data_IF_867987309672
#
_entry.id   IF_867987309672
#
_cell.length_a   1.000
_cell.length_b   1.000
_cell.length_c   1.000
_cell.angle_alpha   90.00
_cell.angle_beta   90.00
_cell.angle_gamma   90.00
#
_symmetry.space_group_name_H-M   'P 1'
#
loop_
_entity.id
_entity.type
_entity.pdbx_description
1 polymer ?
#
# COMPACT_ATOMS: atom_id res chain seq x y z
N UNK A 1 6.94 4.56 6.76
CA UNK A 1 6.90 3.12 7.60
C UNK A 1 7.16 4.19 9.28
N UNK A 2 6.27 3.51 10.29
CA UNK A 2 7.06 3.80 11.41
C UNK A 2 7.09 2.50 12.84
N UNK A 3 8.17 2.43 13.21
CA UNK A 3 7.92 1.95 14.65
C UNK A 3 7.99 2.75 15.80
N UNK A 4 7.31 1.84 16.42
CA UNK A 4 7.05 2.56 18.20
C UNK A 4 7.60 2.04 19.13
N UNK A 5 8.54 2.70 20.17
CA UNK A 5 9.52 1.74 20.84
C UNK A 5 8.86 1.25 21.93
N UNK A 6 9.20 0.79 23.13
CA UNK A 6 8.98 0.62 24.30
C UNK A 6 8.72 2.01 25.25
N UNK A 7 9.37 2.68 24.55
CA UNK A 7 9.41 3.90 26.05
C UNK A 7 8.21 4.88 25.37
N UNK A 8 7.64 4.86 24.47
CA UNK A 8 6.69 5.66 23.34
C UNK A 8 7.21 6.15 22.70
N UNK A 9 8.68 6.93 22.20
CA UNK A 9 9.45 7.15 21.11
C UNK A 9 9.24 6.51 19.40
N UNK A 10 9.27 7.39 18.65
CA UNK A 10 8.65 6.54 17.66
C UNK A 10 9.62 6.93 16.26
N UNK A 11 10.31 5.74 15.47
CA UNK A 11 11.28 6.10 14.30
C UNK A 11 10.18 5.81 13.56
N UNK A 12 10.87 7.00 12.22
CA UNK A 12 9.85 6.94 11.29
C UNK A 12 11.40 6.48 9.83
N UNK A 13 10.74 5.23 9.04
CA UNK A 13 11.82 5.78 7.84
C UNK A 13 12.41 6.79 7.23
N UNK A 14 11.42 8.22 6.92
CA UNK A 14 11.57 9.26 6.86
C UNK A 14 13.20 10.10 7.75
N UNK A 15 13.48 9.51 8.89
CA UNK A 15 14.34 10.28 9.97
C UNK A 15 15.52 9.55 8.99
N UNK A 16 15.72 8.49 8.44
CA UNK A 16 16.97 8.28 7.55
C UNK A 16 16.77 8.52 6.10
N UNK A 17 16.05 9.56 5.70
CA UNK A 17 15.63 9.86 4.59
C UNK A 17 15.29 8.92 3.31
N UNK A 18 14.36 8.42 3.99
CA UNK A 18 14.22 6.62 3.24
C UNK A 18 13.00 7.38 3.50
N UNK A 19 12.23 7.69 1.41
CA UNK A 19 11.32 7.77 1.40
C UNK A 19 10.65 6.43 0.47
N UNK A 20 10.10 4.92 0.71
CA UNK A 20 9.75 4.69 -0.09
C UNK A 20 8.69 4.50 -1.37
N UNK A 21 9.29 3.66 -2.29
CA UNK A 21 8.62 4.03 -3.88
C UNK A 21 7.56 3.12 -3.82
N UNK A 22 6.55 3.05 -2.54
CA UNK A 22 5.21 1.90 -2.55
C UNK A 22 4.06 2.49 -2.81
N UNK A 23 3.75 4.22 -2.58
CA UNK A 23 2.39 4.63 -3.24
C UNK A 23 2.08 3.28 -4.47
N UNK A 24 0.14 3.12 -4.48
CA UNK A 24 -0.16 2.79 -5.43
C UNK A 24 -0.11 3.24 -6.78
N UNK A 25 -0.16 4.74 -6.36
CA UNK A 25 0.44 5.50 -8.02
C UNK A 25 1.59 5.56 -8.63
N UNK A 26 2.88 5.42 -7.74
CA UNK A 26 4.11 4.65 -8.15
C UNK A 26 4.57 3.31 -8.65
N UNK A 27 3.42 2.69 -8.34
CA UNK A 27 3.21 1.03 -9.04
C UNK A 27 2.86 1.19 -10.21
N UNK A 28 1.44 1.96 -10.34
CA UNK A 28 0.81 2.04 -11.71
C UNK A 28 1.73 3.14 -12.81
N UNK A 29 2.34 4.07 -12.17
CA UNK A 29 3.17 4.57 -12.80
C UNK A 29 4.15 4.01 -13.45
N UNK A 30 5.37 3.27 -12.17
CA UNK A 30 6.50 2.71 -13.09
C UNK A 30 5.79 1.63 -14.42
N UNK A 31 4.83 0.84 -14.34
CA UNK A 31 3.40 0.18 -15.50
C UNK A 31 3.63 0.57 -16.39
N UNK A 32 2.71 1.83 -16.55
CA UNK A 32 2.39 2.52 -17.73
C UNK A 32 3.83 3.30 -18.47
N UNK A 33 4.98 3.78 -17.50
CA UNK A 33 5.83 3.98 -18.17
C UNK A 33 6.86 2.94 -19.15
N UNK A 34 7.03 1.72 -18.59
CA UNK A 34 7.67 0.76 -19.12
C UNK A 34 6.70 -0.06 -20.55
N UNK A 35 5.42 0.12 -20.20
CA UNK A 35 4.64 0.04 -21.35
C UNK A 35 4.78 1.08 -22.32
N UNK A 36 5.01 2.56 -22.11
CA UNK A 36 5.58 3.40 -23.07
C UNK A 36 7.06 3.36 -23.69
N UNK A 37 7.73 3.04 -23.08
CA UNK A 37 8.89 2.63 -23.57
C UNK A 37 9.19 1.44 -24.11
N UNK A 38 8.21 0.47 -24.89
CA UNK A 38 8.15 -0.86 -25.19
C UNK A 38 9.12 -2.11 -24.15
N UNK A 39 9.41 -1.82 -23.07
CA UNK A 39 9.74 -2.82 -22.06
C UNK A 39 8.53 -3.43 -21.28
N UNK A 40 7.81 -4.61 -22.81
CA UNK A 40 6.83 -5.20 -22.97
C UNK A 40 7.13 -6.76 -23.03
N UNK A 41 7.33 -8.02 -22.81
CA UNK A 41 6.84 -8.88 -23.52
C UNK A 41 5.92 -9.50 -23.98
N UNK A 42 5.98 -10.65 -24.49
CA UNK A 42 4.32 -11.46 -25.08
C UNK A 42 3.44 -11.76 -24.34
N UNK A 43 3.96 -12.58 -22.88
CA UNK A 43 3.47 -12.60 -22.14
C UNK A 43 2.56 -11.75 -21.11
N UNK A 44 3.22 -9.82 -21.40
CA UNK A 44 2.17 -8.77 -20.86
C UNK A 44 1.33 -8.32 -21.71
N UNK A 45 0.74 -9.04 -22.64
CA UNK A 45 0.07 -8.32 -23.57
C UNK A 45 -1.32 -7.78 -22.93
N UNK A 46 -1.90 -9.08 -22.45
CA UNK A 46 -3.56 -8.69 -21.45
C UNK A 46 -2.99 -7.38 -20.46
N UNK A 47 -2.04 -7.48 -19.65
CA UNK A 47 -1.81 -6.19 -18.51
C UNK A 47 -1.41 -4.65 -19.89
N UNK A 48 -0.98 -4.89 -21.07
CA UNK A 48 -0.84 -3.58 -21.57
C UNK A 48 -2.69 -3.28 -22.57
N UNK A 49 -3.21 -4.33 -22.17
CA UNK A 49 -4.64 -4.09 -23.10
C UNK A 49 -5.12 -3.50 -22.16
N UNK A 50 -5.19 -3.88 -20.50
CA UNK A 50 -6.00 -3.72 -19.74
C UNK A 50 -5.54 -1.95 -18.74
N UNK A 51 -4.41 -1.39 -19.57
CA UNK A 51 -3.90 -0.30 -18.97
C UNK A 51 -4.45 0.19 -20.19
N UNK A 52 -4.17 0.56 -21.79
CA UNK A 52 -5.13 0.84 -23.01
C UNK A 52 -6.33 0.95 -21.93
N UNK A 53 -7.07 0.30 -21.94
CA UNK A 53 -8.63 0.24 -21.64
C UNK A 53 -8.68 1.11 -20.20
N UNK A 54 -8.14 1.12 -19.59
CA UNK A 54 -8.15 1.92 -18.30
C UNK A 54 -8.18 3.50 -18.37
N UNK A 55 -7.15 3.56 -19.61
CA UNK A 55 -6.57 4.89 -20.06
C UNK A 55 -7.50 5.60 -21.27
N UNK A 56 -8.68 4.28 -21.66
CA UNK A 56 -9.85 4.51 -22.49
C UNK A 56 -8.96 5.14 -24.00
N UNK A 57 -7.80 4.74 -24.33
CA UNK A 57 -7.17 4.74 -25.55
C UNK A 57 -6.74 3.36 -26.57
N UNK A 58 -7.06 3.78 -27.51
CA UNK A 58 -7.30 2.69 -28.63
C UNK A 58 -5.61 2.15 -28.80
N UNK A 59 -4.71 2.61 -28.51
CA UNK A 59 -3.46 1.92 -28.57
C UNK A 59 -2.04 2.59 -27.87
N UNK A 60 -0.97 2.08 -27.89
CA UNK A 60 -0.08 2.75 -27.22
C UNK A 60 0.83 3.71 -28.00
N UNK A 61 0.54 4.53 -28.82
CA UNK A 61 0.76 5.27 -29.66
C UNK A 61 -0.44 6.66 -29.02
N UNK A 62 -1.29 6.55 -28.99
CA UNK A 62 -2.55 7.47 -28.27
C UNK A 62 -2.44 7.63 -26.50
N UNK A 63 -1.61 6.59 -26.12
CA UNK A 63 -1.04 6.33 -24.60
C UNK A 63 0.38 7.51 -24.81
N UNK A 64 0.98 7.29 -25.71
CA UNK A 64 2.16 7.76 -25.44
C UNK A 64 1.76 9.49 -25.86
N UNK A 65 1.34 9.91 -26.57
CA UNK A 65 0.82 11.23 -26.70
C UNK A 65 -0.14 11.62 -25.65
N UNK A 66 -0.85 10.91 -24.77
CA UNK A 66 -1.39 11.57 -23.37
C UNK A 66 -0.21 11.25 -22.80
N UNK A 67 0.51 10.19 -22.43
CA UNK A 67 2.15 10.75 -21.44
C UNK A 67 3.02 11.75 -21.66
N UNK A 68 3.23 12.15 -23.35
CA UNK A 68 4.07 13.40 -23.77
C UNK A 68 3.48 14.77 -23.13
N UNK A 69 2.27 14.58 -22.62
CA UNK A 69 1.51 15.74 -22.36
C UNK A 69 1.41 16.08 -20.90
N UNK A 70 2.24 14.71 -20.34
CA UNK A 70 2.15 15.38 -18.60
C UNK A 70 0.45 13.97 -18.39
N UNK A 71 -0.09 13.74 -19.21
CA UNK A 71 -1.59 12.67 -18.64
C UNK A 71 -2.56 13.81 -18.49
N UNK A 72 -2.61 14.02 -16.96
CA UNK A 72 -2.99 14.93 -16.39
C UNK A 72 -2.57 16.22 -16.08
N UNK A 73 -3.07 17.44 -15.76
CA UNK A 73 -2.51 18.30 -15.59
C UNK A 73 -2.93 18.71 -13.99
N UNK A 74 -4.08 18.12 -13.52
CA UNK A 74 -4.10 18.23 -11.91
C UNK A 74 -3.22 16.87 -11.53
N UNK A 75 -2.33 17.42 -10.14
CA UNK A 75 -1.23 16.71 -9.46
C UNK A 75 -2.31 15.46 -8.93
N UNK A 76 -3.09 16.31 -8.57
CA UNK A 76 -4.44 15.57 -7.66
C UNK A 76 -4.88 14.23 -7.96
N UNK A 77 -5.73 14.83 -9.38
CA UNK A 77 -6.27 13.71 -10.45
C UNK A 77 -5.38 13.14 -10.51
N UNK A 78 -3.99 13.42 -11.64
CA UNK A 78 -2.97 12.21 -11.94
C UNK A 78 -2.73 11.41 -10.38
N UNK A 79 -2.39 11.45 -9.41
CA UNK A 79 -2.21 10.55 -8.49
C UNK A 79 -3.08 9.91 -8.30
N UNK A 80 -4.70 10.33 -7.81
CA UNK A 80 -6.02 8.98 -8.31
C UNK A 80 -5.87 8.49 -8.92
N UNK A 81 -5.68 8.84 -10.09
CA UNK A 81 -6.06 8.36 -11.64
C UNK A 81 -5.16 6.88 -11.56
N UNK A 82 -3.83 7.51 -11.13
CA UNK A 82 -2.37 6.17 -11.07
C UNK A 82 -2.93 5.16 -9.95
N UNK A 83 -3.23 5.66 -8.98
CA UNK A 83 -3.90 4.65 -7.99
C UNK A 83 -4.61 3.93 -7.98
N UNK A 84 -5.90 4.67 -8.90
CA UNK A 84 -6.99 3.46 -8.73
C UNK A 84 -6.51 2.29 -10.20
N UNK A 85 -5.21 2.84 -11.19
CA UNK A 85 -4.86 1.48 -11.84
C UNK A 85 -4.11 0.44 -11.05
N UNK A 86 -3.14 0.71 -9.97
CA UNK A 86 -2.76 -0.41 -9.00
C UNK A 86 -3.43 -1.82 -8.88
N UNK A 87 -4.84 -1.87 -8.38
CA UNK A 87 -5.22 -3.33 -8.89
C UNK A 87 -5.39 -3.76 -9.87
N UNK A 88 -5.33 -3.49 -11.41
CA UNK A 88 -4.72 -4.37 -12.60
C UNK A 88 -3.58 -4.68 -12.71
N UNK A 89 -2.21 -3.95 -11.95
CA UNK A 89 -1.07 -4.28 -11.66
C UNK A 89 -0.42 -5.71 -11.09
N UNK A 90 -1.86 -5.31 -9.60
CA UNK A 90 -1.39 -6.89 -9.24
C UNK A 90 -2.16 -7.93 -9.38
N UNK A 91 -3.11 -7.77 -10.28
CA UNK A 91 -3.78 -8.95 -10.59
C UNK A 91 -2.93 -9.40 -11.78
N UNK A 92 -2.53 -8.45 -12.84
CA UNK A 92 -1.66 -9.14 -13.75
C UNK A 92 -0.42 -10.14 -13.06
N UNK A 93 -0.04 -9.33 -12.12
CA UNK A 93 1.46 -10.20 -11.18
C UNK A 93 0.68 -11.65 -10.96
N UNK A 94 -0.01 -11.84 -10.64
CA UNK A 94 -1.25 -13.08 -10.17
C UNK A 94 -1.39 -13.59 -11.31
N UNK A 95 -1.68 -13.41 -12.14
CA UNK A 95 -1.77 -13.86 -13.82
C UNK A 95 -0.40 -14.16 -14.18
N UNK A 96 0.94 -13.88 -14.18
CA UNK A 96 2.14 -14.36 -14.67
C UNK A 96 2.67 -13.09 -15.42
N UNK A 97 2.20 -12.23 -15.65
CA UNK A 97 2.99 -10.87 -16.20
C UNK A 97 4.35 -10.83 -15.32
N UNK A 98 5.71 -10.76 -16.58
CA UNK A 98 6.58 -10.61 -16.20
C UNK A 98 6.83 -9.36 -15.91
N UNK A 99 6.75 -8.40 -16.52
CA UNK A 99 6.51 -6.71 -16.34
C UNK A 99 5.67 -6.54 -14.62
N UNK A 100 4.58 -7.07 -14.37
CA UNK A 100 3.80 -6.58 -13.15
C UNK A 100 4.41 -7.73 -11.87
N UNK A 101 4.96 -8.28 -12.53
CA UNK A 101 5.71 -9.33 -11.49
C UNK A 101 7.04 -8.34 -10.87
N UNK A 102 8.09 -7.88 -11.78
CA UNK A 102 8.95 -7.16 -11.38
C UNK A 102 8.73 -5.93 -10.70
N UNK A 103 7.66 -5.33 -11.32
CA UNK A 103 7.06 -4.00 -10.56
C UNK A 103 6.75 -4.23 -8.80
N UNK A 104 5.93 -5.92 -9.07
CA UNK A 104 5.98 -5.79 -7.27
C UNK A 104 6.33 -6.32 -6.58
N UNK A 105 7.46 -7.11 -7.18
CA UNK A 105 8.69 -7.48 -6.03
C UNK A 105 9.62 -6.63 -6.19
N UNK A 106 10.09 -5.68 -7.04
CA UNK A 106 10.68 -4.59 -6.37
C UNK A 106 10.01 -3.69 -5.33
N UNK A 107 8.76 -3.53 -5.49
CA UNK A 107 8.24 -2.50 -4.47
C UNK A 107 7.97 -3.93 -3.08
N UNK A 108 7.55 -4.40 -2.88
CA UNK A 108 8.12 -5.60 -1.98
C UNK A 108 9.33 -5.81 -1.43
N UNK A 109 10.63 -5.40 -2.01
CA UNK A 109 12.02 -5.73 -1.77
C UNK A 109 12.03 -3.85 -0.89
N UNK A 110 11.68 -2.88 -1.22
CA UNK A 110 11.68 -1.53 -0.93
C UNK A 110 11.21 -1.40 0.25
N UNK A 111 9.73 -2.16 0.27
CA UNK A 111 8.51 -2.72 1.71
C UNK A 111 10.04 -3.04 2.63
N UNK A 112 10.56 -3.93 2.28
CA UNK A 112 11.69 -4.70 3.64
C UNK A 112 12.38 -4.19 3.72
N UNK A 113 13.36 -3.13 2.92
CA UNK A 113 13.79 -2.38 2.91
C UNK A 113 13.74 -1.39 4.12
N UNK A 114 12.50 -0.53 4.24
CA UNK A 114 11.78 0.37 4.89
C UNK A 114 11.52 -0.40 6.18
N UNK A 115 10.99 -1.53 6.25
CA UNK A 115 11.25 -2.51 7.67
C UNK A 115 12.09 -2.81 8.57
N UNK A 116 12.75 -2.99 7.75
CA UNK A 116 14.48 -3.42 8.16
C UNK A 116 15.04 -2.24 8.91
N UNK A 117 14.83 -1.27 8.30
CA UNK A 117 15.53 0.76 9.26
C UNK A 117 14.75 0.14 10.10
N UNK A 118 13.52 0.61 10.12
CA UNK A 118 12.70 0.63 11.18
C UNK A 118 12.86 -0.44 12.75
N UNK A 119 12.87 -1.42 12.05
CA UNK A 119 12.41 -2.70 12.82
C UNK A 119 14.22 -2.80 13.51
N UNK A 120 15.02 -2.40 13.14
CA UNK A 120 16.08 -2.70 13.74
C UNK A 120 16.52 -2.13 14.92
N UNK A 121 15.46 -1.06 15.45
CA UNK A 121 15.46 -0.08 16.85
C UNK A 121 14.73 -0.85 17.55
N UNK A 122 13.78 -2.14 17.38
CA UNK A 122 13.28 -2.67 18.22
C UNK A 122 13.79 -3.94 18.83
N UNK A 123 14.22 -4.43 19.58
CA UNK A 123 14.84 -5.15 20.86
C UNK A 123 14.49 -6.61 20.72
N UNK A 124 13.39 -6.59 20.25
CA UNK A 124 12.47 -8.08 20.80
C UNK A 124 13.09 -8.81 19.69
N UNK A 125 12.41 -10.18 20.38
CA UNK A 125 12.75 -11.01 19.47
C UNK A 125 11.55 -11.16 18.47
N UNK A 126 10.78 -10.78 18.87
CA UNK A 126 9.13 -10.66 17.92
C UNK A 126 8.46 -9.28 18.18
N UNK A 127 8.58 -9.02 16.35
CA UNK A 127 7.99 -7.54 16.54
C UNK A 127 6.87 -7.76 15.94
N UNK A 128 5.88 -7.28 16.58
CA UNK A 128 4.54 -6.85 16.34
C UNK A 128 4.03 -5.78 14.49
N UNK A 129 3.74 -6.71 13.46
CA UNK A 129 3.42 -5.47 12.40
C UNK A 129 2.02 -5.21 11.63
N UNK A 130 1.52 -3.98 11.80
CA UNK A 130 0.53 -3.97 10.74
C UNK A 130 0.72 -3.72 9.72
N UNK A 131 0.35 -4.32 8.63
CA UNK A 131 0.22 -3.63 7.32
C UNK A 131 -1.00 -3.43 6.76
N UNK A 132 -1.05 -1.88 5.52
CA UNK A 132 -2.14 -1.36 5.49
C UNK A 132 -2.07 -0.37 4.36
N UNK A 133 -3.24 -0.50 3.43
CA UNK A 133 -3.13 -0.65 2.10
C UNK A 133 -3.53 -0.93 0.79
N UNK A 134 -4.29 -0.76 -0.16
CA UNK A 134 -5.00 -1.56 -0.65
C UNK A 134 -3.81 -2.28 -1.72
N UNK A 135 -2.99 -2.00 -1.71
CA UNK A 135 -1.84 -2.60 -2.79
C UNK A 135 -1.05 -4.17 -2.03
N UNK A 136 -0.52 -3.24 -0.60
CA UNK A 136 -0.78 -4.50 0.32
C UNK A 136 -1.16 -5.91 0.64
N UNK A 137 -2.23 -5.59 1.01
CA UNK A 137 -4.27 -6.48 0.76
C UNK A 137 -4.06 -7.41 -0.53
N UNK A 138 -3.86 -6.83 -1.41
CA UNK A 138 -3.52 -8.02 -2.86
C UNK A 138 -2.82 -9.31 -2.28
N UNK A 139 -3.40 -10.33 -3.13
CA UNK A 139 -3.10 -11.43 -3.17
C UNK A 139 -1.68 -11.89 -3.64
N UNK A 140 -1.28 -11.05 -4.45
CA UNK A 140 0.13 -10.94 -4.55
C UNK A 140 0.97 -10.49 -3.36
N UNK A 141 1.19 -9.45 -3.40
CA UNK A 141 1.69 -8.53 -1.79
C UNK A 141 1.95 -9.58 -1.03
N UNK A 142 0.87 -10.40 -0.65
CA UNK A 142 0.69 -10.79 0.84
C UNK A 142 1.02 -11.97 0.69
N UNK A 143 1.11 -12.82 -0.39
CA UNK A 143 1.91 -14.03 -0.86
C UNK A 143 3.60 -13.91 -1.09
N UNK A 144 4.00 -12.66 -1.74
CA UNK A 144 5.28 -12.29 -1.61
C UNK A 144 5.92 -11.87 -0.01
N UNK A 145 5.14 -10.94 0.48
CA UNK A 145 5.87 -10.64 1.90
C UNK A 145 6.09 -11.99 2.55
N UNK A 146 4.96 -12.96 2.70
CA UNK A 146 5.12 -14.24 3.37
C UNK A 146 6.36 -14.93 2.95
N UNK A 147 6.92 -15.03 1.62
CA UNK A 147 7.86 -15.67 1.61
C UNK A 147 9.59 -15.30 2.21
N UNK A 148 9.36 -13.89 2.37
CA UNK A 148 10.96 -13.31 3.24
C UNK A 148 10.54 -13.12 4.35
N UNK A 149 10.49 -14.04 5.37
CA UNK A 149 9.87 -13.94 6.99
C UNK A 149 11.26 -13.58 7.81
N UNK A 150 12.64 -13.83 7.68
CA UNK A 150 13.43 -13.96 7.87
C UNK A 150 14.37 -12.44 7.52
N UNK A 151 14.59 -11.93 9.49
CA UNK A 151 15.50 -10.71 9.28
C UNK A 151 17.37 -10.94 9.87
N UNK A 152 18.06 -10.31 9.53
CA UNK A 152 19.25 -10.29 10.10
C UNK A 152 18.60 -10.02 11.59
N UNK A 153 19.48 -11.27 12.47
CA UNK A 153 19.38 -10.88 13.93
C UNK A 153 18.70 -12.12 14.19
N UNK A 154 17.52 -13.70 14.08
CA UNK A 154 16.85 -14.19 13.94
C UNK A 154 15.42 -13.52 14.77
N UNK A 155 15.09 -12.11 14.58
CA UNK A 155 13.83 -11.44 14.53
C UNK A 155 12.85 -11.97 13.57
N UNK A 156 11.69 -12.61 14.53
CA UNK A 156 11.03 -12.76 13.50
C UNK A 156 9.52 -11.40 13.68
N UNK A 157 8.96 -11.07 12.57
CA UNK A 157 7.57 -10.37 12.51
C UNK A 157 6.37 -11.13 12.47
N UNK A 158 5.39 -10.64 13.15
CA UNK A 158 4.09 -11.17 13.67
C UNK A 158 3.25 -10.06 13.19
N UNK A 159 2.24 -10.30 12.00
CA UNK A 159 1.61 -9.84 11.17
C UNK A 159 0.41 -10.01 12.36
N UNK A 160 -0.22 -8.26 12.92
CA UNK A 160 -0.99 -8.16 13.74
C UNK A 160 -2.06 -7.78 13.14
N UNK A 161 -3.23 -8.80 13.27
CA UNK A 161 -4.45 -7.66 12.95
C UNK A 161 -4.64 -6.36 13.20
N UNK A 162 -5.17 -5.59 12.64
CA UNK A 162 -5.40 -3.51 13.02
C UNK A 162 -6.26 -4.00 14.29
N UNK A 163 -6.29 -3.65 15.47
CA UNK A 163 -7.38 -3.94 16.21
C UNK A 163 -7.62 -3.01 16.23
N UNK A 164 -8.36 -1.75 15.48
CA UNK A 164 -9.64 -0.83 15.72
C UNK A 164 -9.18 0.13 14.22
N UNK A 165 -10.53 0.31 13.45
CA UNK A 165 -10.71 0.84 12.80
C UNK A 165 -9.70 2.00 13.00
N UNK A 166 -9.29 3.21 11.67
CA UNK A 166 -8.84 4.40 11.88
C UNK A 166 -9.44 5.29 12.48
N UNK A 167 -10.43 5.39 12.02
CA UNK A 167 -12.18 5.69 12.96
C UNK A 167 -12.44 6.14 14.16
N UNK A 168 -12.34 4.67 14.75
CA UNK A 168 -12.07 4.63 16.12
C UNK A 168 -11.14 5.15 16.74
N UNK A 169 -9.81 4.95 15.96
CA UNK A 169 -8.33 5.28 16.68
C UNK A 169 -8.24 6.42 16.75
N UNK A 170 -9.08 7.42 15.91
CA UNK A 170 -8.92 8.94 15.64
C UNK A 170 -9.89 9.59 17.20
N UNK A 171 -11.43 8.80 17.32
CA UNK A 171 -11.91 9.05 18.47
C UNK A 171 -11.30 8.65 19.62
N UNK A 172 -10.70 7.94 19.68
CA UNK A 172 -9.73 7.15 20.77
C UNK A 172 -8.76 8.23 20.98
N UNK A 173 -7.91 8.99 20.42
CA UNK A 173 -7.18 9.70 20.61
C UNK A 173 -7.98 11.39 20.92
N UNK A 174 -9.37 11.64 20.08
CA UNK A 174 -9.44 12.91 20.85
C UNK A 174 -10.35 13.03 22.32
N UNK A 175 -10.32 11.48 22.61
CA UNK A 175 -11.09 10.81 24.18
C UNK A 175 -9.70 11.15 25.18
N UNK A 176 -8.95 10.32 24.18
CA UNK A 176 -7.36 11.40 25.33
C UNK A 176 -7.22 12.66 25.55
N UNK A 177 -7.15 12.81 24.25
CA UNK A 177 -6.76 14.72 24.28
C UNK A 177 -7.41 15.17 25.54
N UNK A 178 -8.81 15.15 25.22
CA UNK A 178 -9.60 15.34 26.13
C UNK A 178 -9.95 14.91 27.65
N UNK A 179 -9.12 14.23 28.40
CA UNK A 179 -8.30 13.38 29.37
C UNK A 179 -9.82 12.69 29.70
N UNK A 180 -10.80 12.11 28.91
CA UNK A 180 -11.70 11.75 29.25
C UNK A 180 -11.44 9.80 29.25
N UNK A 181 -12.11 9.56 30.61
CA UNK A 181 -11.68 8.04 30.83
C UNK A 181 -12.81 7.41 30.23
N UNK A 182 -12.39 6.49 28.98
CA UNK A 182 -13.26 5.01 28.67
C UNK A 182 -13.23 4.06 29.48
N UNK A 183 -14.15 3.27 29.71
CA UNK A 183 -14.06 1.69 30.31
C UNK A 183 -13.93 0.63 28.69
N UNK A 184 -14.08 -0.59 29.23
CA UNK A 184 -14.05 -1.39 28.25
C UNK A 184 -15.36 -1.85 27.27
N UNK A 185 -16.44 -1.25 28.52
CA UNK A 185 -18.08 -1.34 28.23
C UNK A 185 -18.24 -0.09 26.77
N UNK A 186 -17.60 1.20 27.45
CA UNK A 186 -17.30 2.21 26.10
C UNK A 186 -16.68 1.86 24.80
N UNK A 187 -15.59 0.99 24.95
CA UNK A 187 -14.65 0.76 23.80
C UNK A 187 -15.34 -0.45 22.78
N UNK A 188 -16.05 -1.30 23.33
CA UNK A 188 -16.96 -2.31 22.80
C UNK A 188 -18.01 -1.32 21.97
N UNK A 189 -18.95 -0.28 22.64
CA UNK A 189 -19.90 0.14 21.97
C UNK A 189 -19.39 0.84 21.26
N UNK A 190 -18.21 2.15 20.88
CA UNK A 190 -17.78 2.63 20.12
C UNK A 190 -16.83 1.98 18.72
N UNK A 191 -16.64 0.91 18.99
CA UNK A 191 -16.71 -0.07 17.89
C UNK A 191 -17.93 -0.94 17.32
N UNK A 192 -18.85 -1.26 17.93
CA UNK A 192 -19.51 -1.87 17.29
C UNK A 192 -20.78 -0.47 16.69
N UNK A 193 -20.35 0.70 17.03
CA UNK A 193 -21.66 1.51 16.91
C UNK A 193 -20.63 2.05 15.54
N UNK A 194 -19.43 2.31 15.28
CA UNK A 194 -18.68 2.71 13.94
C UNK A 194 -18.87 1.35 13.02
N UNK A 195 -18.63 0.64 13.15
CA UNK A 195 -18.90 -1.41 12.50
C UNK A 195 -20.25 -1.14 11.98
N UNK A 196 -21.48 -0.48 12.47
CA UNK A 196 -23.15 -0.44 12.10
C UNK A 196 -23.06 0.62 11.06
N UNK A 197 -22.65 1.44 11.31
CA UNK A 197 -22.33 3.22 10.45
C UNK A 197 -21.99 3.09 8.89
N UNK A 198 -20.70 2.06 8.71
CA UNK A 198 -19.99 1.62 7.71
C UNK A 198 -20.92 1.19 6.83
N UNK A 199 -22.19 0.62 6.95
CA UNK A 199 -22.97 -0.12 5.97
C UNK A 199 -24.02 0.46 5.79
N UNK A 200 -24.02 1.78 5.76
CA UNK A 200 -25.25 2.23 5.46
C UNK A 200 -25.35 3.76 4.40
N UNK A 201 -24.59 3.64 3.63
CA UNK A 201 -24.42 5.14 2.81
C UNK A 201 -24.11 4.07 1.39
N UNK A 202 -25.26 4.14 1.01
CA UNK A 202 -25.64 4.32 -0.23
C UNK A 202 -26.54 5.48 -1.24
N UNK A 203 -25.79 6.02 -1.82
CA UNK A 203 -26.51 7.73 -2.10
C UNK A 203 -27.56 7.04 -3.36
N UNK A 204 -28.96 7.96 -2.79
CA UNK A 204 -29.92 7.83 -4.54
C UNK A 204 -29.63 8.39 -5.68
#
# INVERSE_FOLDING_TARGET
>A
MLAVLPDGSTVRATDFRFVPRVPAAVLAMHTVLRVLADETQAADQSLVQAVLDYWEVADRETLWRLGSHGFLANPADYVGRMGGMAPLVTAAAVQGSPLARAICDRTVDEIWLGIHLVGRCCHASQVPRILHGSVIQSSYFSAAMARTNTLPMNQRYVIQPIPVTPVVAAVLLAVEQADISLDHDDLVRLTEAMLTSTGNSSPP
#
